data_IF_156612763584
#
_entry.id   IF_156612763584
#
_cell.length_a   1.000
_cell.length_b   1.000
_cell.length_c   1.000
_cell.angle_alpha   90.00
_cell.angle_beta   90.00
_cell.angle_gamma   90.00
#
_symmetry.space_group_name_H-M   'P 1'
#
loop_
_entity.id
_entity.type
_entity.pdbx_description
1 polymer ?
#
# COMPACT_ATOMS: atom_id res chain seq x y z
N UNK A 1 5.35 1.57 8.67
CA UNK A 1 4.52 2.75 9.40
C UNK A 1 5.26 3.79 10.66
N UNK A 2 5.65 2.60 11.66
CA UNK A 2 6.57 3.70 12.41
C UNK A 2 7.90 4.48 12.08
N UNK A 3 8.61 4.42 10.90
CA UNK A 3 9.47 5.39 9.99
C UNK A 3 8.83 6.38 10.17
N UNK A 4 7.85 6.62 9.50
CA UNK A 4 7.30 7.49 8.85
C UNK A 4 6.65 8.20 9.51
N UNK A 5 6.21 8.28 11.24
CA UNK A 5 5.59 8.64 12.25
C UNK A 5 6.80 9.26 13.00
N UNK A 6 7.73 8.03 13.73
CA UNK A 6 8.40 8.22 14.67
C UNK A 6 9.98 8.82 14.24
N UNK A 7 10.19 8.50 12.46
CA UNK A 7 11.78 8.73 12.18
C UNK A 7 12.96 7.49 12.28
N UNK A 8 12.29 6.06 13.54
CA UNK A 8 12.90 5.16 13.82
C UNK A 8 12.92 4.23 13.39
N UNK A 9 13.33 3.20 13.11
CA UNK A 9 13.37 1.95 13.36
C UNK A 9 12.94 1.03 14.67
N UNK A 10 11.56 0.56 14.82
CA UNK A 10 11.28 -0.04 16.09
C UNK A 10 11.04 -1.55 15.58
N UNK A 11 11.29 -2.20 16.58
CA UNK A 11 11.34 -3.75 16.20
C UNK A 11 9.43 -3.96 15.82
N UNK A 12 8.87 -4.62 15.38
CA UNK A 12 7.48 -5.08 14.44
C UNK A 12 7.63 -6.65 15.36
N UNK A 13 6.40 -6.82 15.68
CA UNK A 13 5.50 -7.74 16.27
C UNK A 13 4.86 -8.35 14.90
N UNK A 14 4.24 -9.50 14.23
CA UNK A 14 3.65 -9.67 13.17
C UNK A 14 1.85 -8.86 13.22
N UNK A 15 1.59 -8.49 12.92
CA UNK A 15 0.09 -7.42 13.29
C UNK A 15 -1.23 -9.11 12.84
N UNK A 16 -1.74 -8.64 14.32
CA UNK A 16 -2.71 -9.96 14.04
C UNK A 16 -4.08 -9.38 14.02
N UNK A 17 -4.25 -7.93 13.65
CA UNK A 17 -5.42 -7.33 13.04
C UNK A 17 -5.26 -6.17 12.56
N UNK A 18 -4.95 -5.04 12.75
CA UNK A 18 -4.51 -3.71 12.15
C UNK A 18 -4.59 -2.43 13.64
N UNK A 19 -3.31 -1.56 12.77
CA UNK A 19 -3.60 -0.77 13.61
C UNK A 19 -3.54 0.74 12.60
N UNK A 20 -4.39 1.55 13.47
CA UNK A 20 -4.63 2.78 12.98
C UNK A 20 -3.93 3.99 13.25
N UNK A 21 -2.87 4.34 12.43
CA UNK A 21 -2.09 5.54 12.87
C UNK A 21 -2.39 6.91 12.34
N UNK A 22 -2.51 8.35 12.62
CA UNK A 22 -2.06 9.19 12.12
C UNK A 22 -0.82 9.81 11.91
N UNK A 23 -0.66 10.29 10.15
CA UNK A 23 1.03 10.07 10.01
C UNK A 23 0.60 11.76 9.22
N UNK A 24 1.32 12.87 9.54
CA UNK A 24 1.20 14.13 9.11
C UNK A 24 2.63 13.54 8.00
N UNK A 25 2.04 14.33 6.71
CA UNK A 25 3.72 14.29 5.69
C UNK A 25 3.01 15.54 4.77
N UNK A 26 4.26 16.51 5.19
CA UNK A 26 4.17 17.70 4.72
C UNK A 26 2.70 18.40 5.50
N UNK A 27 1.80 19.20 4.30
CA UNK A 27 0.59 19.89 4.87
C UNK A 27 -0.69 18.81 4.82
N UNK A 28 -0.48 17.54 4.64
CA UNK A 28 -1.40 16.28 4.28
C UNK A 28 -1.74 15.63 5.65
N UNK A 29 -2.87 15.37 6.14
CA UNK A 29 -2.51 14.77 7.14
C UNK A 29 -3.47 13.07 6.35
N UNK A 30 -2.86 12.07 6.69
CA UNK A 30 -3.19 10.50 6.24
C UNK A 30 -3.81 10.08 7.64
N UNK A 31 -4.75 9.11 7.58
CA UNK A 31 -5.32 7.91 8.52
C UNK A 31 -4.92 6.71 7.70
N UNK A 32 -3.52 6.36 8.67
CA UNK A 32 -3.28 5.16 7.44
C UNK A 32 -3.66 3.89 8.73
N UNK A 33 -4.13 2.93 8.28
CA UNK A 33 -4.69 1.22 7.97
C UNK A 33 -3.50 0.34 8.03
N UNK A 34 -3.03 0.07 9.15
CA UNK A 34 -2.14 -0.54 8.78
C UNK A 34 -2.60 -2.26 9.07
N UNK A 35 -2.74 -3.01 7.18
CA UNK A 35 -3.32 -4.48 8.29
C UNK A 35 -2.86 -5.84 7.90
N UNK A 36 -2.94 -6.53 8.80
CA UNK A 36 -1.81 -7.55 9.11
C UNK A 36 -2.10 -8.70 7.17
N UNK A 37 -0.88 -9.19 6.74
CA UNK A 37 -0.64 -10.14 5.61
C UNK A 37 -0.70 -11.07 5.95
N UNK A 38 -1.11 -11.85 7.03
CA UNK A 38 -1.18 -13.43 7.39
C UNK A 38 -2.62 -14.10 6.53
N UNK A 39 -2.35 -15.51 5.70
CA UNK A 39 -3.25 -15.81 5.00
C UNK A 39 -4.62 -15.66 5.62
N UNK A 40 -4.77 -15.91 7.28
CA UNK A 40 -6.22 -15.80 7.58
C UNK A 40 -6.89 -14.80 7.83
N UNK A 41 -6.14 -13.75 8.05
CA UNK A 41 -6.51 -12.82 7.71
C UNK A 41 -6.71 -11.67 6.84
N UNK A 42 -6.85 -12.09 5.62
CA UNK A 42 -6.48 -10.91 4.17
C UNK A 42 -8.15 -11.17 3.90
N UNK A 43 -8.72 -11.96 3.97
CA UNK A 43 -10.16 -12.13 4.28
C UNK A 43 -10.77 -10.77 4.86
N UNK A 44 -10.40 -10.07 5.75
CA UNK A 44 -10.70 -9.05 6.43
C UNK A 44 -10.46 -7.29 5.81
N UNK A 45 -9.59 -7.68 5.13
CA UNK A 45 -9.03 -5.84 4.01
C UNK A 45 -10.16 -5.31 3.45
N UNK A 46 -11.34 -6.26 3.37
CA UNK A 46 -12.77 -5.73 2.21
C UNK A 46 -13.43 -4.35 3.65
N UNK A 47 -13.12 -4.90 4.66
CA UNK A 47 -13.87 -3.83 5.64
C UNK A 47 -12.92 -3.06 6.12
N UNK A 48 -12.12 -2.41 5.10
CA UNK A 48 -11.20 -1.26 4.85
C UNK A 48 -11.58 -0.56 3.88
N UNK A 49 -12.09 -0.75 2.65
CA UNK A 49 -12.15 -0.53 1.56
C UNK A 49 -12.62 0.35 1.36
N UNK A 50 -14.25 0.66 2.11
CA UNK A 50 -14.49 1.68 1.64
C UNK A 50 -14.49 2.99 2.29
N UNK A 51 -14.57 4.25 1.49
CA UNK A 51 -13.81 5.08 1.55
C UNK A 51 -12.29 5.49 1.75
N UNK A 52 -11.79 4.47 1.00
CA UNK A 52 -10.20 4.43 1.37
C UNK A 52 -9.98 5.71 -0.15
N UNK A 53 -8.98 6.80 0.05
CA UNK A 53 -8.59 7.05 -1.34
C UNK A 53 -7.08 6.96 -2.08
N UNK A 54 -6.57 5.94 -1.14
CA UNK A 54 -4.92 5.26 -2.01
C UNK A 54 -4.82 3.82 -1.13
N UNK A 55 -4.11 3.10 -1.89
CA UNK A 55 -3.67 1.51 -1.13
C UNK A 55 -2.29 1.99 -1.42
N UNK A 56 -0.98 1.72 -0.11
CA UNK A 56 -0.19 1.62 -0.11
C UNK A 56 -0.02 -0.61 -0.04
N UNK A 57 0.61 -0.75 -1.52
CA UNK A 57 0.83 -2.07 -1.10
C UNK A 57 2.19 -2.39 -0.68
N UNK A 58 2.46 -3.07 0.01
CA UNK A 58 3.94 -3.57 0.17
C UNK A 58 4.62 -4.96 -0.05
N UNK A 59 5.46 -5.13 -1.18
CA UNK A 59 5.99 -6.83 -1.60
C UNK A 59 7.55 -6.69 -1.00
N UNK A 60 8.02 -7.85 -0.73
CA UNK A 60 9.15 -7.64 0.16
C UNK A 60 9.67 -8.97 -1.22
N UNK A 61 10.07 -7.94 -2.08
CA UNK A 61 11.76 -8.26 -2.80
C UNK A 61 12.74 -8.87 -2.82
N UNK A 62 12.69 -9.38 -1.41
CA UNK A 62 13.95 -10.83 -1.50
C UNK A 62 13.25 -11.96 -1.27
N UNK A 63 11.73 -11.98 -1.34
CA UNK A 63 10.94 -13.26 -1.45
C UNK A 63 10.44 -13.88 -2.63
N UNK A 64 11.54 -14.55 -3.40
CA UNK A 64 10.78 -15.40 -4.65
C UNK A 64 9.67 -16.07 -4.61
N UNK A 65 9.61 -17.02 -3.44
CA UNK A 65 8.84 -17.64 -3.56
C UNK A 65 7.35 -17.40 -3.49
N UNK A 66 6.82 -16.19 -2.46
CA UNK A 66 5.98 -15.72 -2.25
C UNK A 66 5.27 -14.61 -3.35
N UNK A 67 6.12 -14.31 -4.29
CA UNK A 67 5.66 -13.09 -5.32
C UNK A 67 4.51 -13.49 -6.04
N UNK A 68 4.53 -14.71 -6.55
CA UNK A 68 3.21 -14.96 -7.41
C UNK A 68 1.91 -15.20 -6.60
N UNK A 69 2.16 -15.34 -4.95
CA UNK A 69 1.02 -15.32 -4.19
C UNK A 69 0.61 -13.88 -3.59
N UNK A 70 1.78 -12.85 -3.54
CA UNK A 70 1.86 -11.57 -3.58
C UNK A 70 1.21 -10.82 -5.08
N UNK A 71 0.94 -10.97 -6.47
CA UNK A 71 0.43 -10.59 -7.24
C UNK A 71 -0.89 -11.48 -7.25
N UNK A 72 -1.41 -12.50 -7.19
CA UNK A 72 -2.47 -13.15 -6.86
C UNK A 72 -3.29 -12.32 -5.96
N UNK A 73 -3.05 -11.75 -4.64
CA UNK A 73 -3.84 -11.31 -3.66
C UNK A 73 -4.08 -9.45 -4.17
N UNK A 74 -3.05 -9.23 -4.87
CA UNK A 74 -3.25 -7.32 -5.42
C UNK A 74 -4.27 -7.48 -6.21
N UNK A 75 -4.03 -8.54 -7.43
CA UNK A 75 -5.47 -8.70 -8.07
C UNK A 75 -6.67 -8.70 -7.62
N UNK A 76 -6.61 -9.83 -6.68
CA UNK A 76 -7.99 -10.43 -5.99
C UNK A 76 -8.58 -8.60 -5.21
N UNK A 77 -7.88 -7.92 -4.31
CA UNK A 77 -8.31 -6.75 -3.58
C UNK A 77 -8.70 -5.81 -4.85
N UNK A 78 -7.82 -5.35 -5.61
CA UNK A 78 -8.28 -4.61 -6.86
C UNK A 78 -9.43 -4.68 -7.75
N UNK A 79 -9.96 -6.19 -7.80
CA UNK A 79 -11.40 -6.50 -8.38
C UNK A 79 -13.07 -5.91 -7.85
N UNK A 80 -12.25 -5.65 -6.64
CA UNK A 80 -13.08 -5.24 -5.25
C UNK A 80 -14.02 -4.19 -6.04
N UNK A 81 -15.34 -3.44 -5.95
CA UNK A 81 -15.87 -2.64 -6.62
C UNK A 81 -15.83 -1.31 -5.67
N UNK A 82 -15.70 -1.42 -4.51
CA UNK A 82 -15.15 -0.42 -3.56
C UNK A 82 -14.08 0.24 -3.60
N UNK A 83 -12.85 -0.79 -4.47
CA UNK A 83 -11.69 0.16 -4.88
C UNK A 83 -11.30 0.42 -6.49
N UNK A 84 -13.08 -0.03 -6.96
CA UNK A 84 -12.61 0.43 -8.54
C UNK A 84 -12.41 2.32 -8.79
N UNK A 85 -12.16 3.21 -7.68
CA UNK A 85 -11.56 4.26 -7.92
C UNK A 85 -9.54 4.61 -7.20
N UNK A 86 -9.17 3.16 -6.98
CA UNK A 86 -8.26 3.15 -6.51
C UNK A 86 -7.44 2.13 -7.31
N UNK A 87 -6.69 2.77 -7.70
CA UNK A 87 -5.33 2.09 -9.01
C UNK A 87 -4.70 0.55 -9.20
N UNK A 88 -5.03 0.09 -10.81
CA UNK A 88 -5.04 -0.82 -10.66
C UNK A 88 -3.56 -1.54 -11.80
N UNK A 89 -2.52 -1.99 -10.81
CA UNK A 89 -1.58 -2.38 -10.99
C UNK A 89 -1.26 -3.01 -12.58
N UNK A 90 -0.27 -1.90 -13.86
CA UNK A 90 0.00 -2.88 -15.14
C UNK A 90 1.41 -2.41 -15.29
N UNK A 91 1.98 -3.48 -15.22
CA UNK A 91 3.38 -3.51 -16.10
C UNK A 91 4.10 -4.77 -15.35
N UNK A 92 4.03 -5.17 -14.32
CA UNK A 92 4.85 -6.49 -13.78
C UNK A 92 4.10 -7.65 -14.42
N UNK A 93 2.77 -7.89 -14.30
CA UNK A 93 2.00 -9.05 -14.44
C UNK A 93 1.02 -9.30 -15.41
N UNK A 94 1.36 -8.78 -16.90
CA UNK A 94 1.22 -9.25 -17.96
C UNK A 94 -0.63 -9.01 -18.76
N UNK A 95 -1.05 -8.03 -18.33
CA UNK A 95 -2.42 -8.12 -18.61
C UNK A 95 -2.67 -6.77 -19.75
N UNK A 96 -2.61 -6.59 -20.74
CA UNK A 96 -2.66 -5.62 -21.59
C UNK A 96 -4.26 -5.00 -22.15
N UNK A 97 -5.02 -5.22 -20.81
CA UNK A 97 -6.59 -4.92 -20.71
C UNK A 97 -6.94 -3.80 -19.98
N UNK A 98 -5.78 -2.99 -19.46
CA UNK A 98 -6.91 -2.02 -18.22
C UNK A 98 -5.95 -0.60 -18.42
N UNK A 99 -6.11 0.45 -19.10
CA UNK A 99 -5.71 1.35 -19.18
C UNK A 99 -6.22 3.11 -18.46
N UNK A 100 -6.82 2.60 -17.15
CA UNK A 100 -7.32 4.25 -16.63
C UNK A 100 -6.85 4.61 -15.31
N UNK A 101 -5.90 4.13 -14.63
CA UNK A 101 -5.30 4.04 -13.00
C UNK A 101 -4.22 4.54 -13.15
N UNK A 102 -3.68 5.71 -11.84
CA UNK A 102 -2.56 6.28 -11.89
C UNK A 102 -1.75 5.60 -10.50
N UNK A 103 -0.78 4.57 -11.09
CA UNK A 103 -0.33 3.71 -9.81
C UNK A 103 1.19 4.36 -9.96
N UNK A 104 2.52 3.86 -8.79
CA UNK A 104 3.80 4.13 -9.67
C UNK A 104 4.25 3.04 -8.00
N UNK A 105 5.60 2.56 -9.20
CA UNK A 105 6.20 1.50 -8.19
C UNK A 105 7.79 2.43 -7.53
N UNK A 106 7.76 2.46 -5.98
CA UNK A 106 9.21 2.09 -5.55
C UNK A 106 9.98 0.90 -4.72
N UNK A 107 10.81 1.32 -5.68
CA UNK A 107 12.03 0.63 -4.58
C UNK A 107 12.29 1.19 -3.09
N UNK A 108 12.12 0.73 -2.04
CA UNK A 108 11.96 1.03 -0.83
C UNK A 108 12.99 0.47 0.39
N UNK A 109 13.52 1.04 1.35
CA UNK A 109 14.08 0.04 2.40
C UNK A 109 13.28 0.85 3.49
N UNK A 110 12.46 -0.01 4.24
CA UNK A 110 12.22 -0.07 5.63
C UNK A 110 12.57 0.76 6.76
N UNK A 111 14.07 -0.33 6.37
CA UNK A 111 15.26 -0.30 7.81
C UNK A 111 16.19 1.11 7.58
N UNK A 112 16.04 1.25 6.02
CA UNK A 112 17.10 2.19 5.71
C UNK A 112 16.56 3.69 5.20
N UNK A 113 15.17 3.58 5.55
CA UNK A 113 14.38 4.80 4.36
C UNK A 113 14.64 5.38 3.49
N UNK A 114 15.47 4.25 2.82
CA UNK A 114 15.72 4.60 1.28
C UNK A 114 14.38 4.51 0.25
N UNK A 115 14.07 5.33 -0.86
CA UNK A 115 12.16 5.19 -1.26
C UNK A 115 11.04 5.80 -0.61
N UNK A 116 11.24 5.60 0.84
CA UNK A 116 10.05 6.29 1.68
C UNK A 116 9.13 7.60 0.89
N UNK A 117 10.18 9.08 1.35
CA UNK A 117 10.07 10.30 1.17
C UNK A 117 9.68 10.51 -0.19
N UNK A 118 10.02 9.49 -1.19
CA UNK A 118 9.91 9.82 -2.76
C UNK A 118 8.40 9.14 -2.98
N UNK A 119 8.33 8.08 -2.53
CA UNK A 119 7.08 7.27 -2.67
C UNK A 119 5.94 8.03 -1.55
N UNK A 120 6.19 8.84 -0.91
CA UNK A 120 5.04 9.62 -0.18
C UNK A 120 5.19 11.03 -0.92
N UNK A 121 5.82 11.40 -1.17
CA UNK A 121 5.73 12.60 -2.14
C UNK A 121 4.95 12.36 -3.38
N UNK A 122 5.40 10.97 -4.11
CA UNK A 122 4.30 10.84 -5.08
C UNK A 122 2.83 11.03 -4.68
N UNK A 123 2.50 9.82 -3.69
CA UNK A 123 1.36 10.39 -3.54
C UNK A 123 0.66 10.85 -2.45
N UNK A 124 1.09 12.18 -2.00
CA UNK A 124 0.90 13.10 -1.81
C UNK A 124 0.69 14.54 -2.96
N UNK A 125 0.93 14.74 -4.05
CA UNK A 125 0.79 15.15 -5.11
C UNK A 125 -0.25 14.32 -6.11
N UNK A 126 0.01 12.98 -6.45
CA UNK A 126 -1.27 12.68 -6.67
C UNK A 126 -2.84 12.81 -5.92
N UNK A 127 -2.96 12.64 -4.64
CA UNK A 127 -3.93 12.93 -4.38
C UNK A 127 -4.22 14.63 -4.05
N UNK A 128 -3.49 15.31 -4.26
CA UNK A 128 -3.61 16.54 -4.46
C UNK A 128 -4.12 16.99 -5.81
N UNK A 129 -3.76 16.20 -6.73
CA UNK A 129 -4.31 16.85 -8.21
C UNK A 129 -5.46 16.00 -8.67
N UNK A 130 -6.41 14.90 -7.53
CA UNK A 130 -7.50 14.59 -7.85
C UNK A 130 -8.54 15.46 -7.08
N UNK A 131 -8.17 16.46 -6.13
CA UNK A 131 -8.80 17.92 -5.93
C UNK A 131 -9.50 19.09 -6.80
#
# INVERSE_FOLDING_TARGET
LYRLQVGEVVTTIPTIGFNVEQVTYKNLKFQVWDLGGQTSIRPYWRCYYSNTDAIIYVVDSADKDRIGISKDELLYMLREDELAGVAEVHQALGLEALKNRTFQIFKTSATKGEGLDQAMDWLANALQSRK
#
